data_IF_105595882023
#
_entry.id   IF_105595882023
#
_cell.length_a   1.000
_cell.length_b   1.000
_cell.length_c   1.000
_cell.angle_alpha   90.00
_cell.angle_beta   90.00
_cell.angle_gamma   90.00
#
_symmetry.space_group_name_H-M   'P 1'
#
loop_
_entity.id
_entity.type
_entity.pdbx_description
1 polymer ?
#
# COMPACT_ATOMS: atom_id res chain seq x y z
N UNK A 1 16.47 3.50 -4.47
CA UNK A 1 15.41 2.91 -4.41
C UNK A 1 14.21 4.45 -4.13
N UNK A 2 13.82 4.85 -4.88
CA UNK A 2 12.98 6.07 -5.26
C UNK A 2 11.69 6.48 -4.46
N UNK A 3 11.23 5.02 -3.60
CA UNK A 3 10.00 4.95 -2.77
C UNK A 3 10.59 5.85 -1.33
N UNK A 4 12.19 5.09 -1.04
CA UNK A 4 12.47 5.56 0.33
C UNK A 4 12.83 7.49 0.29
N UNK A 5 13.57 7.61 -0.83
CA UNK A 5 13.53 9.23 -0.71
C UNK A 5 12.31 9.83 -0.81
N UNK A 6 11.68 8.99 -0.99
CA UNK A 6 10.13 9.77 -1.51
C UNK A 6 9.82 9.44 0.27
N UNK A 7 9.79 8.37 0.74
CA UNK A 7 9.32 8.90 2.45
C UNK A 7 10.27 9.61 3.11
N UNK A 8 11.59 9.92 2.83
CA UNK A 8 12.50 10.45 4.14
C UNK A 8 11.85 11.82 3.80
N UNK A 9 11.12 12.52 2.45
CA UNK A 9 10.93 14.00 2.26
C UNK A 9 9.94 14.60 3.02
N UNK A 10 10.39 15.99 3.33
CA UNK A 10 9.36 16.75 4.06
C UNK A 10 8.12 16.74 3.56
N UNK A 11 6.94 16.22 3.09
CA UNK A 11 5.91 16.81 2.38
C UNK A 11 5.10 17.73 3.11
N UNK A 12 4.63 18.72 2.79
CA UNK A 12 3.49 19.69 3.12
C UNK A 12 2.26 18.32 2.67
N UNK A 13 1.60 18.22 3.33
CA UNK A 13 -0.03 17.63 3.40
C UNK A 13 -0.96 18.46 3.48
N UNK A 14 -1.71 18.49 2.84
CA UNK A 14 -3.24 19.38 2.88
C UNK A 14 -4.50 18.50 3.29
N UNK A 15 -4.36 18.09 4.46
CA UNK A 15 -5.60 16.94 5.15
C UNK A 15 -7.30 17.35 4.76
N UNK A 16 -7.65 18.22 4.20
CA UNK A 16 -8.66 19.17 3.79
C UNK A 16 -9.06 18.33 2.36
N UNK A 17 -7.91 18.89 1.43
CA UNK A 17 -7.73 18.48 -0.10
C UNK A 17 -7.99 16.83 0.21
N UNK A 18 -6.92 16.34 0.60
CA UNK A 18 -6.67 15.02 0.84
C UNK A 18 -8.38 14.31 1.03
N UNK A 19 -8.71 14.69 2.14
CA UNK A 19 -10.21 14.22 2.80
C UNK A 19 -10.90 14.27 1.93
N UNK A 20 -11.30 15.59 0.83
CA UNK A 20 -12.39 15.64 -0.38
C UNK A 20 -11.65 14.56 -1.28
N UNK A 21 -10.66 14.42 -1.60
CA UNK A 21 -10.54 13.49 -2.73
C UNK A 21 -11.04 12.41 -2.32
N UNK A 22 -10.42 11.21 -1.24
CA UNK A 22 -11.46 10.14 -0.42
C UNK A 22 -12.75 9.70 -0.38
N UNK A 23 -13.62 11.13 0.06
CA UNK A 23 -14.95 11.24 0.59
C UNK A 23 -15.41 11.21 -1.33
N UNK A 24 -14.85 11.55 -2.04
CA UNK A 24 -15.54 11.91 -3.60
C UNK A 24 -14.75 10.69 -4.66
N UNK A 25 -14.55 9.66 -4.01
CA UNK A 25 -13.81 8.99 -4.46
C UNK A 25 -15.15 7.60 -5.70
N UNK A 26 -15.09 7.99 -6.88
CA UNK A 26 -15.67 7.01 -7.89
C UNK A 26 -15.77 5.37 -7.90
N UNK A 27 -16.63 5.25 -8.27
CA UNK A 27 -16.84 3.26 -7.87
C UNK A 27 -16.05 3.30 -9.63
N UNK A 28 -14.93 2.40 -9.73
CA UNK A 28 -14.47 2.33 -10.92
C UNK A 28 -13.97 0.95 -10.88
N UNK A 29 -14.18 0.16 -12.27
CA UNK A 29 -13.95 -0.79 -12.77
C UNK A 29 -11.91 -1.19 -13.16
N UNK A 30 -11.39 0.23 -13.40
CA UNK A 30 -10.44 0.24 -14.32
C UNK A 30 -9.08 0.20 -12.88
N UNK A 31 -8.22 0.06 -12.89
CA UNK A 31 -6.77 0.22 -12.35
C UNK A 31 -6.37 1.93 -12.11
N UNK A 32 -7.89 2.88 -11.60
CA UNK A 32 -7.78 4.52 -12.15
C UNK A 32 -8.41 4.73 -10.85
N UNK A 33 -8.10 5.72 -10.05
CA UNK A 33 -8.59 6.65 -9.29
C UNK A 33 -9.30 7.78 -9.37
N UNK A 34 -10.49 7.65 -9.69
CA UNK A 34 -10.62 9.08 -9.79
C UNK A 34 -11.75 9.93 -8.83
N UNK A 35 -11.65 11.21 -9.17
CA UNK A 35 -12.70 12.06 -7.63
C UNK A 35 -12.68 13.47 -8.16
N UNK A 36 -13.52 13.70 -7.23
CA UNK A 36 -13.95 15.37 -7.80
C UNK A 36 -13.49 16.50 -6.45
N UNK A 37 -12.51 17.15 -6.49
CA UNK A 37 -12.43 17.93 -5.51
C UNK A 37 -12.59 19.41 -5.87
N UNK A 38 -13.23 20.14 -4.93
CA UNK A 38 -13.47 21.82 -5.25
C UNK A 38 -13.61 21.82 -6.35
N UNK A 39 -14.49 21.39 -7.51
CA UNK A 39 -14.64 21.92 -8.74
C UNK A 39 -13.70 21.12 -9.64
N UNK A 40 -12.63 20.24 -9.47
CA UNK A 40 -11.55 20.15 -10.42
C UNK A 40 -11.59 18.23 -10.53
N UNK A 41 -11.76 17.75 -11.57
CA UNK A 41 -11.32 16.26 -11.69
C UNK A 41 -9.77 16.21 -11.22
N UNK A 42 -9.86 15.10 -10.51
CA UNK A 42 -8.50 14.58 -10.21
C UNK A 42 -8.33 13.04 -10.58
N UNK A 43 -7.09 12.31 -11.09
CA UNK A 43 -7.31 11.33 -11.54
C UNK A 43 -5.78 10.86 -11.01
N UNK A 44 -5.62 9.17 -10.41
CA UNK A 44 -4.61 8.99 -10.03
C UNK A 44 -4.31 7.59 -10.74
N UNK A 45 -3.51 7.35 -11.71
CA UNK A 45 -2.88 5.94 -12.50
C UNK A 45 -2.15 5.63 -11.74
N UNK A 46 -1.70 4.10 -12.23
CA UNK A 46 -0.46 3.73 -12.03
C UNK A 46 0.59 4.13 -12.61
N UNK A 47 0.57 4.53 -13.17
CA UNK A 47 2.16 5.40 -14.54
C UNK A 47 2.29 6.86 -13.60
N UNK A 48 0.94 7.40 -13.05
CA UNK A 48 1.20 9.05 -12.17
C UNK A 48 1.74 8.24 -10.63
N UNK A 49 1.37 7.35 -10.69
CA UNK A 49 2.55 6.64 -8.73
C UNK A 49 3.66 6.40 -9.41
N UNK A 50 3.94 5.82 -10.30
CA UNK A 50 5.47 5.16 -10.77
C UNK A 50 6.07 6.54 -10.88
N UNK A 51 5.91 7.25 -11.72
CA UNK A 51 6.87 8.82 -11.74
C UNK A 51 6.67 9.47 -10.54
N UNK A 52 5.94 9.32 -9.82
CA UNK A 52 6.21 10.05 -8.37
C UNK A 52 6.70 9.17 -7.49
N UNK A 53 6.80 8.20 -7.40
CA UNK A 53 7.62 7.70 -6.82
C UNK A 53 9.18 7.14 -7.29
N UNK A 54 9.06 7.60 -8.76
CA UNK A 54 10.72 7.03 -9.04
C UNK A 54 10.48 5.76 -8.93
N UNK A 55 9.79 4.74 -9.22
CA UNK A 55 9.90 3.30 -9.33
C UNK A 55 8.70 2.45 -10.71
N UNK A 56 9.52 1.35 -11.19
CA UNK A 56 8.99 0.62 -11.99
C UNK A 56 7.50 0.14 -11.81
N UNK A 57 6.49 -0.05 -12.93
CA UNK A 57 5.11 -0.78 -12.71
C UNK A 57 5.29 -2.05 -12.96
N UNK A 58 6.79 -2.87 -12.92
CA UNK A 58 6.96 -4.26 -12.56
C UNK A 58 6.46 -5.03 -11.58
N UNK A 59 6.67 -6.52 -12.06
CA UNK A 59 6.68 -7.21 -10.95
C UNK A 59 5.24 -8.50 -10.78
N UNK A 60 4.71 -8.66 -9.96
CA UNK A 60 3.21 -9.60 -9.76
C UNK A 60 2.67 -8.16 -8.80
N UNK A 61 1.16 -8.42 -9.62
CA UNK A 61 0.49 -7.36 -9.27
C UNK A 61 -0.88 -8.24 -8.23
N UNK A 62 -1.05 -9.37 -7.83
CA UNK A 62 -2.11 -10.26 -7.52
C UNK A 62 -0.75 -11.34 -6.47
N UNK A 63 -1.72 -11.67 -5.41
CA UNK A 63 -0.70 -13.17 -4.53
C UNK A 63 -1.71 -14.10 -4.97
N UNK A 64 -2.33 -14.49 -5.60
CA UNK A 64 -3.43 -15.37 -5.74
C UNK A 64 -2.31 -16.98 -6.24
N UNK A 65 -1.50 -17.05 -6.45
CA UNK A 65 -0.74 -17.91 -6.89
C UNK A 65 0.43 -18.18 -5.85
N UNK A 66 -0.08 -17.09 -4.63
CA UNK A 66 1.18 -17.62 -3.19
C UNK A 66 -0.38 -18.12 -2.51
N UNK A 67 0.22 -19.39 -2.36
CA UNK A 67 -0.54 -20.08 -0.75
C UNK A 67 -0.52 -19.19 0.32
N UNK A 68 -1.40 -19.38 1.12
CA UNK A 68 -0.92 -18.75 2.22
C UNK A 68 -0.43 -19.55 3.34
N UNK A 69 -0.39 -21.20 3.66
CA UNK A 69 0.69 -21.97 3.68
C UNK A 69 1.95 -21.53 3.61
N UNK A 70 2.52 -21.45 2.31
CA UNK A 70 3.63 -20.72 1.69
C UNK A 70 4.46 -19.89 2.16
N UNK A 71 3.35 -18.68 2.31
CA UNK A 71 3.87 -17.23 2.85
C UNK A 71 3.63 -17.51 4.63
N UNK A 72 3.30 -18.64 5.19
CA UNK A 72 2.96 -18.31 6.41
C UNK A 72 4.87 -19.19 6.91
N UNK A 73 4.88 -20.60 5.94
CA UNK A 73 6.42 -21.09 5.82
C UNK A 73 7.61 -19.98 6.07
N UNK A 74 7.38 -19.20 5.15
CA UNK A 74 8.40 -18.04 4.87
C UNK A 74 8.68 -16.93 6.06
N UNK A 75 7.29 -16.65 6.15
CA UNK A 75 7.35 -15.68 7.41
C UNK A 75 7.47 -16.38 8.72
N UNK A 76 7.19 -17.46 9.11
CA UNK A 76 7.65 -17.99 10.26
C UNK A 76 9.19 -18.31 10.49
N UNK A 77 9.40 -18.53 9.51
CA UNK A 77 11.22 -19.48 9.48
C UNK A 77 11.19 -20.56 9.41
N UNK A 78 10.19 -21.66 9.83
CA UNK A 78 9.82 -22.63 10.49
C UNK A 78 9.20 -23.81 10.24
N UNK A 79 9.51 -25.01 9.54
CA UNK A 79 8.37 -25.75 8.81
C UNK A 79 7.51 -26.39 9.66
N UNK A 80 7.55 -26.75 10.85
CA UNK A 80 6.35 -27.24 12.09
C UNK A 80 5.38 -26.24 12.47
N UNK A 81 4.85 -25.85 11.78
CA UNK A 81 3.49 -24.91 11.84
C UNK A 81 2.12 -25.36 11.18
N UNK A 82 0.98 -25.69 12.73
CA UNK A 82 0.15 -25.57 12.46
C UNK A 82 -0.90 -24.55 11.25
N UNK A 83 -1.08 -25.00 9.84
CA UNK A 83 -1.26 -24.19 8.56
C UNK A 83 -3.01 -23.18 9.06
N UNK A 84 -3.41 -23.63 10.21
CA UNK A 84 -4.87 -23.80 10.13
C UNK A 84 -4.65 -22.44 11.71
N UNK A 85 -3.44 -22.50 12.12
CA UNK A 85 -3.08 -21.83 13.06
C UNK A 85 -3.21 -20.01 13.12
N UNK A 86 -4.02 -18.83 14.10
CA UNK A 86 -4.16 -17.80 13.39
C UNK A 86 -2.92 -17.23 13.99
N UNK A 87 -1.70 -16.63 13.37
CA UNK A 87 -0.56 -16.24 13.24
C UNK A 87 -0.44 -14.95 13.73
N UNK A 88 -0.44 -14.60 14.92
CA UNK A 88 -0.44 -13.07 15.52
C UNK A 88 1.23 -12.77 15.20
N UNK A 89 1.37 -11.14 15.17
CA UNK A 89 3.33 -10.72 15.21
C UNK A 89 3.59 -10.98 16.20
N UNK A 90 3.35 -11.84 17.27
CA UNK A 90 4.05 -12.39 18.26
C UNK A 90 4.90 -13.71 18.32
N UNK A 91 4.37 -14.20 16.90
CA UNK A 91 4.83 -15.23 16.70
C UNK A 91 6.23 -15.30 15.76
N UNK A 92 6.11 -13.89 15.11
CA UNK A 92 7.06 -14.13 13.75
C UNK A 92 8.06 -13.70 14.48
N UNK A 93 9.38 -14.08 13.62
CA UNK A 93 11.07 -13.54 14.07
C UNK A 93 10.93 -12.00 13.68
N UNK A 94 12.08 -11.52 14.94
CA UNK A 94 12.10 -9.59 14.56
C UNK A 94 12.02 -8.96 13.40
N UNK A 95 12.65 -10.22 12.46
CA UNK A 95 13.25 -9.28 11.08
C UNK A 95 11.95 -9.14 10.36
N UNK A 96 11.22 -10.40 10.47
CA UNK A 96 9.83 -10.65 9.93
C UNK A 96 8.52 -9.52 10.57
N UNK A 97 8.70 -9.75 11.81
CA UNK A 97 7.81 -8.55 12.18
C UNK A 97 8.33 -7.34 12.36
N UNK A 98 9.32 -6.54 12.19
CA UNK A 98 9.80 -5.45 11.71
C UNK A 98 9.31 -5.33 10.05
N UNK A 99 9.53 -6.25 9.09
CA UNK A 99 8.95 -6.28 7.67
C UNK A 99 7.03 -6.29 7.77
N UNK A 100 6.43 -6.41 8.74
CA UNK A 100 5.83 -6.60 8.72
C UNK A 100 4.84 -5.04 9.08
N UNK A 101 5.74 -4.64 10.33
CA UNK A 101 5.58 -3.26 10.28
C UNK A 101 5.87 -2.22 9.47
N UNK A 102 6.35 -2.64 8.67
CA UNK A 102 6.75 -1.72 7.37
C UNK A 102 5.79 -1.80 6.80
N UNK A 103 5.40 -3.05 6.10
CA UNK A 103 4.07 -3.07 5.46
C UNK A 103 2.96 -3.02 5.56
N UNK A 104 2.63 -2.52 6.67
CA UNK A 104 1.55 -2.54 7.44
C UNK A 104 1.19 -0.90 8.01
N UNK A 105 2.18 -0.47 8.35
CA UNK A 105 1.93 1.44 7.88
C UNK A 105 2.75 2.23 6.96
N UNK A 106 3.57 1.67 6.16
CA UNK A 106 4.11 2.34 4.86
C UNK A 106 3.59 1.88 3.46
N UNK A 107 3.70 0.61 3.31
CA UNK A 107 3.45 0.32 1.94
C UNK A 107 1.86 -0.23 1.78
N UNK A 108 1.21 -1.06 3.01
CA UNK A 108 -0.51 -1.00 2.50
C UNK A 108 -0.89 -0.69 3.90
N UNK A 109 -1.24 0.42 4.20
CA UNK A 109 -1.23 1.61 5.67
C UNK A 109 -2.93 0.95 5.75
N UNK A 110 -2.94 0.51 7.38
CA UNK A 110 -3.98 -0.11 7.97
C UNK A 110 -4.53 0.83 8.91
N UNK A 111 -5.65 1.26 9.07
CA UNK A 111 -6.09 1.52 10.53
C UNK A 111 -6.40 0.71 11.20
N UNK A 112 -6.23 1.03 12.76
CA UNK A 112 -6.58 -0.51 13.94
C UNK A 112 -5.64 -0.93 14.06
N UNK A 113 -6.07 -2.58 14.72
CA UNK A 113 -4.91 -3.35 15.54
C UNK A 113 -3.94 -3.65 14.23
N UNK A 114 -2.47 -3.61 14.54
CA UNK A 114 -0.91 -4.09 13.89
C UNK A 114 -0.69 -5.71 14.48
N UNK A 115 -1.88 -5.99 15.33
CA UNK A 115 -0.84 -7.46 15.80
C UNK A 115 -1.52 -8.81 15.40
N UNK A 116 -2.22 -8.72 14.44
CA UNK A 116 -2.90 -9.54 13.50
C UNK A 116 -2.68 -9.47 12.02
N UNK A 117 -2.00 -9.80 11.49
CA UNK A 117 -1.64 -9.62 9.79
C UNK A 117 -2.78 -10.76 8.92
N UNK A 118 -3.09 -9.41 7.80
CA UNK A 118 -4.16 -10.35 7.43
C UNK A 118 -3.40 -11.21 6.50
N UNK A 119 -4.01 -11.62 5.67
CA UNK A 119 -3.02 -12.57 4.37
C UNK A 119 -2.30 -12.21 3.65
N UNK A 120 -3.08 -10.96 3.00
CA UNK A 120 -2.89 -10.07 2.09
C UNK A 120 -0.58 -9.72 2.52
N UNK A 121 -0.90 -8.97 3.72
CA UNK A 121 0.18 -8.19 4.08
C UNK A 121 1.30 -9.54 4.46
N UNK A 122 0.56 -11.22 4.81
CA UNK A 122 1.70 -12.06 5.08
C UNK A 122 2.45 -12.45 3.81
N UNK A 123 1.63 -12.46 2.34
CA UNK A 123 2.00 -12.53 1.18
C UNK A 123 2.64 -11.67 0.52
N UNK A 124 2.99 -10.31 0.78
CA UNK A 124 3.65 -9.58 0.74
C UNK A 124 4.90 -9.67 1.59
N UNK A 125 4.98 -9.72 2.66
CA UNK A 125 5.96 -9.89 3.06
C UNK A 125 7.15 -11.60 3.05
N UNK A 126 6.34 -12.14 2.60
CA UNK A 126 6.92 -13.24 1.81
C UNK A 126 7.51 -13.03 0.80
N UNK A 127 6.41 -12.61 -0.38
CA UNK A 127 7.53 -12.22 -1.39
C UNK A 127 8.71 -10.84 -1.20
N UNK A 128 9.20 -9.73 -0.15
CA UNK A 128 9.65 -9.29 0.19
C UNK A 128 11.12 -10.06 0.77
N UNK A 129 10.92 -11.00 1.57
CA UNK A 129 11.52 -12.16 1.92
C UNK A 129 12.36 -12.90 0.75
N UNK A 130 11.54 -13.75 -0.05
CA UNK A 130 11.85 -14.18 -1.27
C UNK A 130 12.62 -13.16 -2.02
N UNK A 131 12.48 -11.89 -2.36
CA UNK A 131 13.48 -11.46 -3.36
C UNK A 131 12.32 -11.33 -4.91
N UNK A 132 10.66 -11.80 -4.54
CA UNK A 132 10.06 -11.68 -5.61
C UNK A 132 9.44 -10.23 -5.70
N UNK A 133 9.81 -9.68 -7.11
CA UNK A 133 9.64 -8.71 -7.63
C UNK A 133 7.68 -8.25 -7.43
N UNK A 134 7.72 -7.26 -6.99
CA UNK A 134 6.30 -6.84 -6.79
C UNK A 134 5.76 -5.24 -7.32
N UNK A 135 4.65 -5.12 -7.86
CA UNK A 135 4.46 -3.98 -8.01
C UNK A 135 3.82 -2.54 -7.32
N UNK A 136 4.61 -2.28 -6.56
CA UNK A 136 4.09 -1.48 -5.90
C UNK A 136 2.74 -0.17 -6.16
N UNK A 137 2.92 0.31 -7.05
CA UNK A 137 2.24 0.90 -7.93
C UNK A 137 0.65 0.50 -8.06
N UNK A 138 0.91 -0.68 -8.32
CA UNK A 138 -0.42 -1.35 -8.66
C UNK A 138 -1.32 -1.78 -6.89
N UNK A 139 -0.56 -2.13 -6.04
CA UNK A 139 -0.74 -2.65 -4.94
C UNK A 139 -1.33 -1.26 -4.45
N UNK A 140 -0.52 0.21 -4.44
CA UNK A 140 -1.03 1.35 -3.96
C UNK A 140 -2.75 1.97 -4.46
N UNK A 141 -3.01 1.67 -5.48
CA UNK A 141 -3.95 2.41 -6.42
C UNK A 141 -5.23 1.25 -6.12
N UNK A 142 -5.22 -0.17 -6.23
CA UNK A 142 -6.13 -1.37 -5.51
C UNK A 142 -6.38 -0.75 -4.13
N UNK A 143 -5.70 -0.46 -3.25
CA UNK A 143 -6.00 0.07 -1.60
C UNK A 143 -6.45 1.05 -1.72
N UNK A 144 -6.20 1.83 -2.54
CA UNK A 144 -7.34 3.65 -2.73
C UNK A 144 -8.57 3.04 -3.19
N UNK A 145 -8.60 2.33 -4.15
CA UNK A 145 -9.74 1.68 -4.35
C UNK A 145 -10.83 1.26 -3.87
N UNK A 146 -9.93 -0.09 -2.66
CA UNK A 146 -10.39 -0.70 -1.86
C UNK A 146 -11.12 0.05 -0.56
N UNK A 147 -10.49 0.95 -0.22
CA UNK A 147 -11.11 1.56 1.42
C UNK A 147 -11.54 2.86 0.65
N UNK A 148 -12.44 3.29 0.82
CA UNK A 148 -13.01 4.37 0.59
C UNK A 148 -12.99 5.16 2.59
N UNK A 149 -13.07 4.46 3.02
CA UNK A 149 -13.85 5.41 3.91
C UNK A 149 -12.24 5.76 4.99
N UNK A 150 -11.02 5.12 4.59
CA UNK A 150 -9.45 5.84 5.07
C UNK A 150 -8.96 6.28 4.39
N UNK A 151 -7.81 6.97 4.76
CA UNK A 151 -7.06 8.48 4.26
C UNK A 151 -5.72 7.82 3.99
N UNK A 152 -5.36 6.60 3.31
CA UNK A 152 -3.63 6.14 3.13
C UNK A 152 -2.96 6.83 2.06
N UNK A 153 -1.95 6.99 1.89
CA UNK A 153 -1.25 7.75 1.05
C UNK A 153 -1.36 8.94 1.05
N UNK A 154 -1.80 10.09 1.70
CA UNK A 154 -2.32 11.59 1.82
C UNK A 154 -0.99 12.28 0.93
N UNK A 155 0.26 11.66 0.48
CA UNK A 155 1.27 12.62 -0.08
C UNK A 155 1.10 12.37 -1.61
N UNK A 156 0.19 11.32 -1.97
CA UNK A 156 0.42 11.06 -3.28
C UNK A 156 -0.49 12.12 -4.01
N UNK A 157 -1.78 12.80 -3.03
CA UNK A 157 -2.32 13.64 -3.66
C UNK A 157 -2.32 15.23 -3.80
N UNK A 158 -0.55 15.44 -3.13
CA UNK A 158 0.00 16.85 -3.19
C UNK A 158 0.10 16.98 -4.44
N UNK A 159 0.89 16.50 -5.84
CA UNK A 159 1.60 17.23 -6.91
C UNK A 159 -0.24 17.78 -7.36
N UNK A 160 -0.64 17.37 -7.43
CA UNK A 160 -2.31 17.81 -8.12
C UNK A 160 -2.78 19.39 -7.52
N UNK A 161 -1.96 19.82 -6.60
CA UNK A 161 -2.58 21.01 -5.96
C UNK A 161 -1.13 22.25 -5.51
N UNK A 162 0.29 21.47 -6.19
CA UNK A 162 1.48 22.15 -6.58
C UNK A 162 1.53 23.62 -7.74
N UNK A 163 0.96 22.92 -8.59
CA UNK A 163 0.72 23.74 -9.79
C UNK A 163 -0.55 25.13 -9.88
N UNK A 164 -0.87 25.33 -8.41
CA UNK A 164 -2.61 25.47 -8.98
C UNK A 164 -2.88 26.14 -7.31
N UNK A 165 -1.37 26.86 -7.24
CA UNK A 165 -1.33 28.39 -6.12
C UNK A 165 -1.79 29.25 -6.80
N UNK A 166 -3.65 29.30 -6.68
CA UNK A 166 -3.71 30.76 -6.96
C UNK A 166 -5.18 30.44 -5.83
N UNK A 167 -5.04 30.43 -4.74
CA UNK A 167 -5.94 30.30 -3.63
C UNK A 167 -5.64 30.87 -2.43
#
# INVERSE_FOLDING_TARGET
MGWFDYLCSSHIIYPRLVQFFYANLEKTTSCVAKSFVLGNPVEISLEFIAETLGIPCSGITHFNDIEKSDALEICLERPDFNPLMTVSGSHLPIATRILLLIVTNTLLPREGSHTLPSERDLKLVACIKNGTLVSLPYLIINHILSRKNHIPYPMLIRPWYRGRTQW
#
